data_IF_928776762582
#
_entry.id   IF_928776762582
#
_cell.length_a   1.000
_cell.length_b   1.000
_cell.length_c   1.000
_cell.angle_alpha   90.00
_cell.angle_beta   90.00
_cell.angle_gamma   90.00
#
_symmetry.space_group_name_H-M   'P 1'
#
loop_
_entity.id
_entity.type
_entity.pdbx_description
1 polymer ?
#
# COMPACT_ATOMS: atom_id res chain seq x y z
N UNK A 1 8.13 -11.05 -19.91
CA UNK A 1 7.69 -12.29 -19.14
C UNK A 1 7.48 -11.23 -17.90
N UNK A 2 6.70 -11.25 -16.56
CA UNK A 2 7.12 -10.09 -15.77
C UNK A 2 7.68 -10.72 -14.43
N UNK A 3 8.51 -10.42 -13.55
CA UNK A 3 9.29 -10.97 -12.27
C UNK A 3 8.24 -11.25 -10.94
N UNK A 4 9.07 -11.27 -9.95
CA UNK A 4 8.55 -11.71 -8.94
C UNK A 4 7.25 -10.64 -8.50
N UNK A 5 6.44 -11.09 -7.49
CA UNK A 5 4.83 -10.11 -6.96
C UNK A 5 5.90 -8.98 -5.51
N UNK A 6 5.63 -8.07 -5.48
CA UNK A 6 5.82 -7.36 -3.93
C UNK A 6 6.09 -7.96 -2.65
N UNK A 7 5.15 -9.39 -2.64
CA UNK A 7 5.27 -10.08 -1.64
C UNK A 7 6.47 -11.02 -1.57
N UNK A 8 6.66 -11.53 -2.77
CA UNK A 8 7.86 -12.10 -3.17
C UNK A 8 9.29 -11.77 -2.56
N UNK A 9 9.29 -10.34 -2.85
CA UNK A 9 10.60 -9.27 -2.62
C UNK A 9 10.38 -9.02 -1.12
N UNK A 10 9.17 -8.96 -0.06
CA UNK A 10 9.49 -8.65 0.99
C UNK A 10 9.97 -10.02 1.43
N UNK A 11 9.46 -11.23 1.13
CA UNK A 11 9.88 -12.63 1.52
C UNK A 11 11.38 -12.99 1.03
N UNK A 12 12.04 -12.43 0.44
CA UNK A 12 13.26 -12.32 -0.33
C UNK A 12 14.18 -11.40 0.84
N UNK A 13 13.60 -10.19 1.51
CA UNK A 13 14.24 -8.98 1.97
C UNK A 13 14.08 -10.02 3.70
N UNK A 14 13.79 -11.62 3.72
CA UNK A 14 13.23 -12.01 5.29
C UNK A 14 12.22 -10.75 6.13
N UNK A 15 11.05 -10.19 5.30
CA UNK A 15 10.37 -8.99 6.10
C UNK A 15 11.22 -7.93 6.43
N UNK A 16 12.26 -7.51 6.35
CA UNK A 16 13.31 -6.74 6.47
C UNK A 16 12.73 -5.18 5.98
N UNK A 17 11.88 -5.33 5.11
CA UNK A 17 10.78 -4.05 4.27
C UNK A 17 12.09 -3.49 3.41
N UNK A 18 11.64 -2.51 2.65
CA UNK A 18 12.41 -1.66 1.25
C UNK A 18 12.33 -0.02 1.83
N UNK A 19 13.60 0.70 1.16
CA UNK A 19 14.02 1.68 1.63
C UNK A 19 12.65 2.43 1.09
N UNK A 20 12.61 4.11 2.04
CA UNK A 20 11.94 5.02 1.04
C UNK A 20 11.64 5.04 -0.01
N UNK A 21 13.18 4.88 -0.68
CA UNK A 21 12.97 5.68 -2.29
C UNK A 21 12.97 4.66 -3.09
N UNK A 22 12.63 3.33 -2.96
CA UNK A 22 12.29 2.48 -3.24
C UNK A 22 10.51 2.27 -3.65
N UNK A 23 10.14 2.33 -2.03
CA UNK A 23 8.70 2.78 -2.04
C UNK A 23 8.38 4.09 -2.92
N UNK A 24 8.95 5.03 -3.07
CA UNK A 24 8.44 6.00 -3.81
C UNK A 24 8.27 5.53 -5.25
N UNK A 25 9.11 5.02 -5.57
CA UNK A 25 9.77 4.47 -7.09
C UNK A 25 8.38 3.79 -7.56
N UNK A 26 8.16 2.66 -7.08
CA UNK A 26 7.04 1.47 -7.09
C UNK A 26 5.36 2.71 -6.74
N UNK A 27 5.31 3.65 -5.17
CA UNK A 27 3.88 4.09 -5.43
C UNK A 27 3.66 5.02 -6.59
N UNK A 28 4.71 5.38 -7.24
CA UNK A 28 4.36 6.49 -7.98
C UNK A 28 4.02 6.11 -9.63
N UNK A 29 4.42 4.71 -9.59
CA UNK A 29 4.03 4.18 -11.20
C UNK A 29 2.58 3.14 -10.79
N UNK A 30 2.25 2.67 -9.27
CA UNK A 30 1.03 1.97 -9.44
C UNK A 30 0.08 3.71 -9.29
N UNK A 31 0.45 4.61 -8.57
CA UNK A 31 -0.59 5.69 -8.48
C UNK A 31 -1.24 5.95 -10.39
N UNK A 32 0.02 5.92 -11.49
CA UNK A 32 0.04 6.53 -12.45
C UNK A 32 -0.65 5.24 -12.76
N UNK A 33 -1.14 4.01 -12.66
CA UNK A 33 -2.02 3.22 -13.34
C UNK A 33 -3.31 3.49 -12.40
N UNK A 34 -3.55 3.92 -11.22
CA UNK A 34 -4.66 4.00 -10.73
C UNK A 34 -5.81 5.60 -10.92
N UNK A 35 -4.75 6.13 -11.37
CA UNK A 35 -5.43 7.62 -12.08
C UNK A 35 -5.84 7.32 -13.25
N UNK A 36 -4.83 6.44 -14.00
CA UNK A 36 -5.69 5.73 -15.45
C UNK A 36 -6.81 4.89 -15.41
N UNK A 37 -6.71 4.45 -13.92
CA UNK A 37 -8.38 3.36 -13.94
C UNK A 37 -9.18 4.23 -13.46
N UNK A 38 -9.19 4.79 -12.93
CA UNK A 38 -10.08 6.53 -12.26
C UNK A 38 -10.46 7.55 -13.31
N UNK A 39 -10.05 7.83 -14.61
CA UNK A 39 -10.39 8.38 -15.42
C UNK A 39 -11.98 8.10 -15.77
N UNK A 40 -13.25 9.28 -16.36
CA UNK A 40 -14.21 8.55 -15.90
C UNK A 40 -14.31 8.01 -17.61
N UNK A 41 -13.91 8.15 -18.72
CA UNK A 41 -14.22 7.23 -19.77
C UNK A 41 -13.72 5.91 -19.58
N UNK A 42 -12.46 5.47 -18.00
CA UNK A 42 -12.04 4.15 -17.79
C UNK A 42 -13.50 3.63 -16.61
N UNK A 43 -13.66 4.18 -15.73
CA UNK A 43 -14.11 3.74 -14.55
C UNK A 43 -14.09 2.61 -14.26
N UNK A 44 -13.04 2.25 -14.04
CA UNK A 44 -12.26 0.29 -13.25
C UNK A 44 -11.91 0.56 -12.21
N UNK A 45 -12.37 -0.27 -10.82
CA UNK A 45 -12.22 -0.23 -9.54
C UNK A 45 -10.89 -1.81 -9.62
N UNK A 46 -10.20 -1.81 -9.29
CA UNK A 46 -9.25 -3.19 -9.47
C UNK A 46 -10.12 -4.05 -8.32
N UNK A 47 -10.34 -3.43 -7.18
CA UNK A 47 -11.33 -4.40 -6.57
C UNK A 47 -10.32 -5.50 -5.55
N UNK A 48 -8.96 -5.69 -5.98
CA UNK A 48 -8.21 -6.64 -5.10
C UNK A 48 -6.81 -6.16 -5.80
N UNK A 49 -6.14 -5.28 -5.22
CA UNK A 49 -5.39 -4.61 -5.03
C UNK A 49 -3.99 -5.24 -3.68
N UNK A 50 -2.97 -5.87 -3.83
CA UNK A 50 -2.24 -6.45 -2.65
C UNK A 50 -0.90 -6.63 -3.19
N UNK A 51 0.21 -6.93 -2.72
CA UNK A 51 1.50 -7.11 -2.72
C UNK A 51 1.58 -8.31 -4.48
N UNK A 52 0.57 -9.47 -4.01
CA UNK A 52 0.85 -10.31 -5.35
C UNK A 52 0.33 -10.04 -6.25
N UNK A 53 -0.45 -8.98 -6.55
CA UNK A 53 -0.73 -8.26 -7.92
C UNK A 53 -0.33 -6.78 -8.31
N UNK A 54 1.20 -6.96 -7.60
CA UNK A 54 1.85 -6.16 -8.15
C UNK A 54 2.95 -6.63 -8.25
N UNK A 55 3.66 -6.68 -9.85
CA UNK A 55 4.96 -7.35 -10.09
C UNK A 55 6.32 -6.31 -10.83
N UNK A 56 6.95 -6.88 -10.16
CA UNK A 56 8.18 -6.28 -11.09
C UNK A 56 8.45 -6.56 -12.41
N UNK A 57 8.65 -5.73 -13.83
CA UNK A 57 9.49 -6.08 -14.77
C UNK A 57 10.60 -6.69 -14.87
N UNK A 58 11.24 -6.65 -13.91
CA UNK A 58 12.54 -7.24 -13.95
C UNK A 58 13.28 -6.85 -12.12
N UNK A 59 13.45 -8.25 -12.27
CA UNK A 59 14.10 -8.54 -10.12
C UNK A 59 15.23 -7.32 -10.22
N UNK A 60 15.95 -6.60 -10.24
CA UNK A 60 16.92 -6.06 -10.50
C UNK A 60 16.64 -4.33 -10.60
N UNK A 61 15.08 -4.13 -11.09
CA UNK A 61 14.91 -2.78 -11.57
C UNK A 61 13.70 -2.38 -10.92
N UNK A 62 13.40 -1.23 -10.04
CA UNK A 62 11.95 -0.72 -9.70
C UNK A 62 10.92 -0.51 -11.29
N UNK A 63 10.87 -0.74 -11.80
CA UNK A 63 9.78 -1.18 -12.68
C UNK A 63 9.00 -2.33 -12.28
N UNK A 64 7.29 -1.56 -12.15
CA UNK A 64 6.40 -2.53 -11.59
C UNK A 64 4.97 -2.53 -12.75
N UNK A 65 4.21 -3.24 -12.11
CA UNK A 65 2.74 -3.69 -13.62
C UNK A 65 1.53 -3.96 -12.28
N UNK A 66 0.66 -3.63 -12.19
CA UNK A 66 -0.28 -3.91 -11.57
C UNK A 66 -1.46 -4.94 -12.38
N UNK A 67 -1.58 -6.20 -12.12
CA UNK A 67 -1.94 -6.78 -12.49
C UNK A 67 -3.24 -8.00 -12.05
N UNK A 68 -3.89 -8.96 -12.23
CA UNK A 68 -5.33 -9.37 -12.04
C UNK A 68 -6.35 -8.71 -12.03
N UNK A 69 -7.05 -8.18 -12.70
CA UNK A 69 -8.69 -7.76 -12.92
C UNK A 69 -9.19 -8.71 -12.79
N UNK A 70 -9.23 -10.01 -12.56
CA UNK A 70 -10.50 -10.86 -12.82
C UNK A 70 -11.91 -10.65 -11.86
N UNK A 71 -11.40 -9.34 -9.89
CA UNK A 71 -12.32 -9.27 -9.19
C UNK A 71 -12.49 -7.44 -9.67
N UNK A 72 -12.46 -6.72 -10.96
CA UNK A 72 -12.57 -5.31 -10.89
C UNK A 72 -13.89 -5.02 -11.88
N UNK A 73 -14.60 -4.13 -11.25
CA UNK A 73 -16.15 -3.76 -11.72
C UNK A 73 -15.52 -2.30 -12.05
N UNK A 74 -16.92 -1.97 -12.80
CA UNK A 74 -16.94 0.11 -12.62
C UNK A 74 -18.21 0.22 -11.75
N UNK A 75 -17.92 1.45 -11.25
CA UNK A 75 -18.47 1.96 -10.11
C UNK A 75 -19.89 2.19 -10.53
N UNK A 76 -20.51 2.14 -11.19
CA UNK A 76 -22.03 1.98 -12.03
C UNK A 76 -22.40 0.56 -11.66
N UNK A 77 -21.48 -0.16 -11.92
CA UNK A 77 -22.13 -1.93 -11.95
C UNK A 77 -21.23 -2.66 -10.68
N UNK A 78 -21.39 -1.82 -9.33
CA UNK A 78 -21.01 -3.06 -8.50
C UNK A 78 -21.35 -4.39 -8.49
N UNK A 79 -20.91 -5.29 -8.69
CA UNK A 79 -21.33 -6.77 -9.02
C UNK A 79 -21.40 -7.12 -7.13
N UNK A 80 -20.49 -7.55 -6.42
CA UNK A 80 -19.44 -7.99 -5.29
C UNK A 80 -19.76 -7.04 -3.91
N UNK A 81 -20.15 -7.76 -2.88
CA UNK A 81 -20.27 -6.73 -1.90
C UNK A 81 -18.87 -7.01 -0.55
N UNK A 82 -18.66 -8.53 -1.38
CA UNK A 82 -17.32 -8.65 -0.70
C UNK A 82 -16.08 -8.87 -1.32
N UNK A 83 -15.38 -8.08 -1.48
CA UNK A 83 -14.11 -7.71 -2.29
C UNK A 83 -13.24 -7.11 -1.54
N UNK A 84 -11.84 -7.33 -1.99
CA UNK A 84 -10.68 -6.90 -1.76
C UNK A 84 -10.03 -7.67 -0.42
N UNK A 85 -8.86 -8.17 -0.57
CA UNK A 85 -8.02 -8.97 0.26
C UNK A 85 -8.62 -8.46 1.69
N UNK A 86 -8.87 -9.17 2.85
CA UNK A 86 -9.05 -8.36 4.36
C UNK A 86 -8.04 -7.87 4.92
N UNK A 87 -6.48 -8.06 4.33
CA UNK A 87 -5.76 -7.00 4.98
C UNK A 87 -5.46 -5.38 4.34
N UNK A 88 -6.44 -5.61 3.51
CA UNK A 88 -6.57 -4.23 2.41
C UNK A 88 -7.62 -3.89 2.37
N UNK A 89 -8.49 -4.57 2.94
CA UNK A 89 -10.17 -3.67 2.55
C UNK A 89 -10.58 -2.45 3.64
N UNK A 90 -11.03 -1.83 2.54
CA UNK A 90 -10.97 -0.35 2.90
C UNK A 90 -12.11 -0.59 4.04
N UNK A 91 -12.66 0.45 4.91
CA UNK A 91 -13.51 0.51 5.81
C UNK A 91 -14.88 0.45 5.06
N UNK A 92 -15.30 1.06 4.31
CA UNK A 92 -16.66 1.14 3.85
C UNK A 92 -17.28 -0.17 3.06
N UNK A 93 -16.14 -0.72 2.48
CA UNK A 93 -16.48 -2.38 2.24
C UNK A 93 -16.85 -3.13 3.21
N UNK A 94 -16.03 -2.73 4.65
CA UNK A 94 -16.47 -3.28 5.23
C UNK A 94 -17.63 -2.83 5.91
N UNK A 95 -18.09 -2.10 5.89
CA UNK A 95 -19.49 -0.99 6.31
C UNK A 95 -20.86 -1.78 5.44
N UNK A 96 -20.21 -2.28 4.15
CA UNK A 96 -21.64 -2.17 3.20
C UNK A 96 -21.92 -1.23 2.58
N UNK A 97 -21.36 -0.03 2.80
CA UNK A 97 -21.50 1.27 2.10
C UNK A 97 -21.07 1.32 0.44
N UNK A 98 -21.59 2.43 0.03
CA UNK A 98 -21.28 2.60 -1.32
C UNK A 98 -19.63 2.64 -1.61
N UNK A 99 -19.06 2.28 -2.54
CA UNK A 99 -17.51 2.47 -2.75
C UNK A 99 -17.43 2.80 -4.42
N UNK A 100 -16.21 3.34 -4.76
CA UNK A 100 -15.60 3.67 -5.33
C UNK A 100 -14.01 3.25 -6.19
N UNK A 101 -13.34 4.07 -6.86
CA UNK A 101 -11.68 3.85 -6.76
C UNK A 101 -11.12 4.22 -5.70
N UNK A 102 -11.77 4.99 -4.38
CA UNK A 102 -11.27 5.20 -3.43
C UNK A 102 -10.64 4.23 -2.58
N UNK A 103 -11.43 2.93 -3.00
CA UNK A 103 -10.97 1.54 -1.80
C UNK A 103 -9.64 0.87 -2.78
N UNK A 104 -8.71 1.38 -3.78
CA UNK A 104 -8.06 1.00 -4.36
C UNK A 104 -6.36 1.99 -3.68
N UNK A 105 -6.97 2.73 -3.41
CA UNK A 105 -5.92 3.98 -2.48
C UNK A 105 -6.24 3.36 -1.29
N UNK A 106 -6.68 3.06 -0.39
CA UNK A 106 -6.59 2.77 0.96
C UNK A 106 -5.40 1.40 0.75
N UNK A 107 -6.05 0.30 -0.35
CA UNK A 107 -5.32 -0.56 -0.49
C UNK A 107 -3.98 -0.44 -0.46
N UNK A 108 -3.59 0.75 -1.30
CA UNK A 108 -2.03 0.76 -1.48
C UNK A 108 -1.92 1.39 -0.51
N UNK A 109 -2.41 2.17 0.45
CA UNK A 109 -1.80 2.93 1.65
C UNK A 109 -1.19 1.81 2.36
N UNK A 110 -2.19 0.74 2.78
CA UNK A 110 -1.63 -0.27 3.40
C UNK A 110 -0.39 -1.28 3.02
N UNK A 111 -0.49 -1.38 1.20
CA UNK A 111 0.53 -2.26 0.65
C UNK A 111 1.94 -1.44 0.97
N UNK A 112 1.94 0.13 0.93
CA UNK A 112 3.13 1.03 1.24
C UNK A 112 3.86 0.99 2.53
N UNK A 113 2.62 0.74 3.51
CA UNK A 113 2.90 0.94 4.35
C UNK A 113 3.80 -0.35 4.75
N UNK A 114 3.51 -1.77 4.32
CA UNK A 114 3.60 -3.16 4.48
C UNK A 114 4.95 -3.10 4.19
N UNK A 115 5.24 -2.57 2.78
CA UNK A 115 6.50 -2.82 2.14
C UNK A 115 7.60 -2.23 2.88
N UNK A 116 7.37 -1.11 3.74
CA UNK A 116 8.22 -0.34 4.45
C UNK A 116 8.62 -1.33 5.78
N UNK A 117 7.57 -1.61 6.75
CA UNK A 117 7.47 -2.65 8.06
C UNK A 117 8.24 -4.12 7.28
N UNK A 118 7.54 -4.12 6.62
CA UNK A 118 8.08 -5.93 6.19
C UNK A 118 6.45 -6.57 6.53
N UNK A 119 5.77 -5.56 7.45
CA UNK A 119 4.10 -6.82 7.86
C UNK A 119 3.55 -6.04 7.69
N UNK A 120 1.94 -6.75 7.25
CA UNK A 120 0.61 -5.99 6.94
C UNK A 120 0.27 -4.87 8.21
N UNK A 121 0.17 -3.74 7.43
CA UNK A 121 -0.32 -3.02 9.20
C UNK A 121 -1.85 -3.21 9.86
N UNK A 122 -2.69 -3.86 9.12
CA UNK A 122 -3.73 -4.49 9.50
C UNK A 122 -3.55 -5.86 9.43
N UNK A 123 -3.68 -7.19 9.83
CA UNK A 123 -3.71 -7.99 10.18
C UNK A 123 -4.72 -9.13 10.64
N UNK A 124 -5.72 -8.32 10.28
CA UNK A 124 -7.18 -9.29 11.23
C UNK A 124 -7.07 -10.71 11.09
N UNK A 125 -7.29 -11.57 12.35
CA UNK A 125 -8.05 -12.91 11.76
C UNK A 125 -9.48 -13.30 11.11
N UNK A 126 -10.16 -11.98 11.32
CA UNK A 126 -11.05 -11.92 10.82
C UNK A 126 -11.57 -10.60 10.85
N UNK A 127 -13.28 -10.50 9.93
CA UNK A 127 -13.63 -9.25 9.53
C UNK A 127 -13.44 -8.15 10.94
N UNK A 128 -13.85 -8.43 12.32
CA UNK A 128 -14.12 -7.92 13.42
C UNK A 128 -13.18 -7.96 13.85
N UNK A 129 -11.97 -8.63 13.62
CA UNK A 129 -10.48 -8.11 14.21
C UNK A 129 -9.75 -7.13 13.45
N UNK A 130 -9.69 -7.38 11.75
CA UNK A 130 -9.72 -6.41 11.25
C UNK A 130 -10.17 -4.46 11.55
N UNK A 131 -11.22 -4.86 11.67
CA UNK A 131 -12.11 -3.21 12.05
C UNK A 131 -11.60 -3.14 13.63
N UNK A 132 -10.96 -3.67 14.27
CA UNK A 132 -10.31 -3.46 15.83
C UNK A 132 -9.18 -2.74 15.34
N UNK A 133 -8.21 -3.83 14.64
CA UNK A 133 -6.80 -3.04 14.21
C UNK A 133 -6.86 -1.60 13.53
N UNK A 134 -7.91 -1.52 12.81
CA UNK A 134 -8.24 -0.28 12.01
C UNK A 134 -8.54 1.00 12.98
N UNK A 135 -9.52 0.60 13.99
CA UNK A 135 -9.80 1.29 15.08
C UNK A 135 -8.57 1.71 16.29
N UNK A 136 -8.02 0.74 16.56
CA UNK A 136 -6.93 1.36 17.09
C UNK A 136 -6.13 2.04 17.03
N UNK A 137 -5.58 1.74 15.23
CA UNK A 137 -4.55 2.47 15.02
C UNK A 137 -5.18 4.17 14.38
N UNK A 138 -5.97 4.09 13.76
CA UNK A 138 -6.73 5.03 13.43
C UNK A 138 -7.88 5.96 14.08
N UNK A 139 -8.03 5.81 15.37
CA UNK A 139 -9.38 6.43 16.03
C UNK A 139 -10.69 5.67 15.73
N UNK A 140 -11.63 6.01 15.89
CA UNK A 140 -13.14 5.70 15.87
C UNK A 140 -13.21 6.06 14.60
N UNK A 141 -14.16 5.14 13.78
CA UNK A 141 -14.52 5.85 12.40
C UNK A 141 -15.67 6.64 12.35
N UNK A 142 -15.62 7.40 11.86
CA UNK A 142 -16.60 8.82 12.11
C UNK A 142 -17.91 8.32 12.47
N UNK A 143 -19.22 8.90 12.75
CA UNK A 143 -20.68 8.75 12.86
C UNK A 143 -21.50 8.68 12.33
N UNK A 144 -21.19 9.73 10.83
CA UNK A 144 -22.08 9.51 9.70
C UNK A 144 -22.15 7.99 9.11
N UNK A 145 -20.71 7.92 8.77
CA UNK A 145 -20.24 6.31 8.59
C UNK A 145 -20.80 4.83 9.07
N UNK A 146 -21.25 5.45 10.32
CA UNK A 146 -21.33 4.18 11.25
C UNK A 146 -23.10 4.18 10.98
N UNK A 147 -23.81 5.34 11.21
CA UNK A 147 -24.95 5.43 10.83
C UNK A 147 -25.34 5.07 9.63
N UNK A 148 -24.51 5.26 8.88
CA UNK A 148 -24.87 5.04 7.24
C UNK A 148 -24.99 3.75 7.40
N UNK A 149 -24.43 3.05 7.65
CA UNK A 149 -24.10 1.45 7.79
C UNK A 149 -25.74 0.79 7.91
N UNK A 150 -25.75 0.03 7.17
CA UNK A 150 -26.49 -0.97 7.29
C UNK A 150 -26.92 -1.90 8.74
N UNK A 151 -27.79 -1.92 9.14
CA UNK A 151 -27.96 -2.81 10.40
C UNK A 151 -27.11 -3.70 11.09
N UNK A 152 -26.85 -4.82 10.24
CA UNK A 152 -26.20 -6.23 10.03
C UNK A 152 -24.61 -5.68 10.65
N UNK A 153 -24.14 -4.96 9.51
CA UNK A 153 -22.98 -4.73 9.42
C UNK A 153 -22.48 -3.82 10.98
N UNK A 154 -23.36 -2.50 10.81
CA UNK A 154 -23.35 -1.69 12.07
C UNK A 154 -23.22 -2.86 13.45
N UNK A 155 -24.38 -3.28 13.42
CA UNK A 155 -24.44 -4.16 14.87
C UNK A 155 -23.33 -5.08 14.85
N UNK A 156 -22.57 -5.49 13.85
CA UNK A 156 -21.60 -6.25 13.72
C UNK A 156 -19.78 -5.90 14.17
N UNK A 157 -19.99 -4.84 14.50
CA UNK A 157 -18.47 -3.93 14.60
C UNK A 157 -19.15 -2.96 15.78
N UNK A 158 -19.83 -2.40 15.81
CA UNK A 158 -19.89 -1.19 16.68
C UNK A 158 -21.63 -2.11 18.10
N UNK A 159 -21.42 -0.79 18.86
CA UNK A 159 -22.62 -1.07 19.91
C UNK A 159 -22.43 0.55 20.44
N UNK A 160 -23.87 1.13 20.98
CA UNK A 160 -23.89 2.07 20.99
C UNK A 160 -24.07 2.64 22.73
N UNK A 161 -23.36 3.29 23.15
CA UNK A 161 -23.96 3.30 24.88
C UNK A 161 -24.67 3.72 25.00
N UNK A 162 -25.89 3.75 26.18
CA UNK A 162 -27.12 4.13 26.41
C UNK A 162 -27.20 5.44 27.11
N UNK A 163 -25.88 5.41 28.06
CA UNK A 163 -25.76 6.51 28.69
C UNK A 163 -24.91 7.81 27.81
N UNK A 164 -23.82 7.36 27.04
CA UNK A 164 -23.57 8.26 26.76
C UNK A 164 -23.53 9.19 25.00
N UNK A 165 -24.93 7.91 24.90
CA UNK A 165 -25.18 8.05 23.30
C UNK A 165 -24.15 8.16 21.89
N UNK A 166 -22.56 7.74 22.56
CA UNK A 166 -21.51 7.45 21.93
C UNK A 166 -21.64 5.86 21.16
N UNK A 167 -20.66 5.51 20.07
CA UNK A 167 -20.72 4.66 19.43
C UNK A 167 -19.47 4.57 19.60
N UNK A 168 -19.12 2.93 20.56
CA UNK A 168 -17.82 2.25 20.88
C UNK A 168 -17.91 0.86 19.70
N UNK A 169 -16.39 0.69 19.58
CA UNK A 169 -15.64 -0.73 18.62
C UNK A 169 -16.33 -1.59 20.33
N UNK A 170 -16.91 -2.85 19.74
CA UNK A 170 -17.47 -4.00 20.40
C UNK A 170 -16.06 -4.56 20.82
N UNK A 171 -16.23 -5.39 22.29
CA UNK A 171 -15.08 -6.23 22.89
C UNK A 171 -15.36 -7.24 22.72
N UNK A 172 -14.07 -8.31 22.77
CA UNK A 172 -14.32 -9.66 22.30
C UNK A 172 -14.18 -10.13 23.57
N UNK A 173 -15.79 -10.64 24.33
CA UNK A 173 -15.51 -10.91 25.83
C UNK A 173 -15.08 -12.21 25.48
N UNK A 174 -13.78 -12.60 25.50
CA UNK A 174 -13.05 -14.00 26.10
C UNK A 174 -13.78 -14.74 27.75
N UNK A 175 -14.82 -14.15 27.96
CA UNK A 175 -15.44 -14.99 28.85
C UNK A 175 -16.78 -16.19 29.04
N UNK A 176 -16.26 -16.80 27.78
CA UNK A 176 -17.14 -17.92 27.50
C UNK A 176 -16.86 -19.02 26.78
N UNK A 177 -15.78 -19.53 27.52
CA UNK A 177 -15.57 -20.67 27.21
C UNK A 177 -15.20 -21.71 29.09
N UNK A 178 -15.67 -21.42 29.90
CA UNK A 178 -15.24 -22.53 31.27
C UNK A 178 -16.42 -22.43 32.22
N UNK A 179 -17.75 -23.05 31.03
CA UNK A 179 -18.85 -23.28 32.08
C UNK A 179 -19.54 -24.23 30.92
N UNK A 180 -19.29 -25.66 30.53
CA UNK A 180 -20.13 -26.55 29.75
C UNK A 180 -19.15 -28.17 30.00
N UNK A 181 -18.73 -28.84 31.11
CA UNK A 181 -18.54 -29.83 31.23
C UNK A 181 -18.06 -30.35 32.73
N UNK A 182 -19.34 -30.61 33.03
CA UNK A 182 -19.23 -31.75 33.99
C UNK A 182 -20.24 -32.57 33.76
N UNK A 183 -20.06 -33.65 33.61
CA UNK A 183 -20.96 -34.75 33.77
C UNK A 183 -20.07 -35.61 33.24
N UNK A 184 -19.84 -36.56 34.38
CA UNK A 184 -19.67 -38.22 34.69
C UNK A 184 -19.28 -39.16 33.48
N UNK A 185 -18.48 -39.81 33.48
CA UNK A 185 -18.59 -41.46 33.64
C UNK A 185 -17.22 -41.84 33.28
N UNK A 186 -16.51 -42.81 34.58
CA UNK A 186 -16.11 -44.00 34.44
C UNK A 186 -15.56 -44.91 33.40
N UNK A 187 -13.98 -45.27 33.20
CA UNK A 187 -13.51 -46.42 33.04
C UNK A 187 -12.47 -46.64 32.62
N UNK A 188 -11.56 -46.90 32.71
CA UNK A 188 -10.24 -47.85 32.60
C UNK A 188 -9.51 -47.77 31.15
N UNK A 189 -8.16 -48.08 31.60
CA UNK A 189 -6.84 -48.27 30.93
C UNK A 189 -6.41 -48.33 29.56
N UNK A 190 -5.62 -47.75 29.25
CA UNK A 190 -4.46 -48.48 28.74
C UNK A 190 -3.12 -47.27 28.12
N UNK A 191 -2.32 -47.75 28.43
CA UNK A 191 -0.92 -47.17 28.04
C UNK A 191 -0.49 -46.82 26.49
N UNK A 192 -0.30 -45.76 25.61
CA UNK A 192 0.21 -45.92 24.40
C UNK A 192 0.96 -44.13 24.64
N UNK A 193 1.95 -44.54 24.37
CA UNK A 193 3.03 -43.09 24.12
C UNK A 193 3.05 -42.73 22.48
N UNK A 194 2.91 -41.78 22.43
CA UNK A 194 2.91 -40.91 20.96
C UNK A 194 3.47 -39.86 21.37
N UNK A 195 3.98 -39.45 20.67
CA UNK A 195 4.84 -38.01 20.76
C UNK A 195 4.35 -37.14 19.57
N UNK A 196 3.81 -35.93 20.10
CA UNK A 196 3.23 -35.08 19.24
C UNK A 196 4.32 -34.12 19.15
N UNK A 197 4.03 -33.61 17.91
CA UNK A 197 5.31 -32.42 17.68
C UNK A 197 4.46 -31.12 18.34
N UNK A 198 5.47 -30.35 19.18
CA UNK A 198 4.93 -29.01 19.90
C UNK A 198 4.62 -27.81 18.79
N UNK A 199 3.25 -27.59 18.67
CA UNK A 199 2.67 -26.71 18.17
C UNK A 199 3.33 -24.90 18.74
N UNK A 200 4.21 -24.60 17.69
CA UNK A 200 4.52 -23.72 17.95
C UNK A 200 3.66 -22.50 17.98
N UNK A 201 3.19 -22.24 19.62
CA UNK A 201 2.54 -20.94 19.57
C UNK A 201 3.27 -19.36 19.31
N UNK A 202 2.94 -18.90 18.13
CA UNK A 202 3.13 -17.33 17.91
C UNK A 202 2.85 -16.61 18.71
N UNK A 203 4.01 -16.11 19.67
CA UNK A 203 3.79 -15.26 20.73
C UNK A 203 3.45 -13.81 19.98
N UNK A 204 2.23 -13.23 20.09
CA UNK A 204 2.29 -11.63 19.59
C UNK A 204 3.40 -11.14 20.28
N UNK A 205 3.78 -10.10 19.39
CA UNK A 205 4.63 -9.20 20.58
C UNK A 205 3.67 -7.96 21.83
N UNK A 206 4.45 -8.38 22.56
CA UNK A 206 3.40 -7.94 24.41
C UNK A 206 3.23 -6.50 24.15
N UNK A 207 3.96 -5.76 23.37
CA UNK A 207 4.00 -4.35 23.81
C UNK A 207 3.27 -3.69 22.25
N UNK A 208 2.02 -3.86 22.05
CA UNK A 208 1.22 -3.11 21.18
C UNK A 208 0.84 -1.41 21.99
N UNK A 209 1.38 -0.34 21.39
CA UNK A 209 0.93 0.99 22.06
C UNK A 209 -0.24 0.99 22.31
N UNK A 210 -0.11 1.77 23.81
CA UNK A 210 -1.74 2.55 24.06
C UNK A 210 -1.92 3.18 22.87
N UNK A 211 -3.10 3.40 22.65
CA UNK A 211 -3.60 3.91 21.60
C UNK A 211 -3.34 5.79 22.14
N UNK A 212 -2.76 6.38 21.16
CA UNK A 212 -2.37 7.68 21.28
C UNK A 212 -4.11 8.14 20.88
N UNK A 213 -4.40 9.30 21.45
CA UNK A 213 -5.40 10.47 21.15
C UNK A 213 -5.27 10.80 19.40
N UNK A 214 -3.79 10.72 18.87
CA UNK A 214 -3.63 11.22 17.83
C UNK A 214 -3.04 10.37 16.91
N UNK A 215 -4.28 9.69 15.91
CA UNK A 215 -3.80 8.88 15.03
C UNK A 215 -2.54 8.66 13.82
N UNK A 216 -2.22 9.98 14.05
CA UNK A 216 -1.09 10.39 13.03
C UNK A 216 0.05 9.79 13.95
N UNK A 217 0.02 10.40 15.24
CA UNK A 217 1.28 9.50 15.94
C UNK A 217 1.24 8.30 16.09
N UNK A 218 0.00 7.90 16.26
CA UNK A 218 -0.29 6.02 16.20
C UNK A 218 0.85 5.56 14.93
N UNK A 219 0.26 6.19 13.91
CA UNK A 219 0.96 5.31 12.58
C UNK A 219 2.22 6.00 12.69
N UNK A 220 3.04 7.29 12.70
CA UNK A 220 4.34 7.55 12.90
C UNK A 220 5.24 6.38 13.78
N UNK A 221 4.46 5.80 15.47
CA UNK A 221 5.26 5.06 16.03
C UNK A 221 4.99 3.62 15.52
N UNK A 222 4.43 3.18 14.61
CA UNK A 222 4.12 2.29 13.63
C UNK A 222 5.02 2.28 12.40
N UNK A 223 5.06 3.04 11.60
CA UNK A 223 6.22 3.43 10.20
C UNK A 223 7.56 3.38 11.14
N UNK A 224 7.77 4.09 12.14
CA UNK A 224 9.16 4.33 12.68
C UNK A 224 9.77 4.07 13.70
N UNK A 225 8.94 2.68 14.13
CA UNK A 225 9.78 2.18 15.35
C UNK A 225 10.30 1.22 14.53
N UNK A 226 9.91 0.73 13.51
CA UNK A 226 11.12 -0.31 12.70
C UNK A 226 12.48 0.25 12.51
N UNK A 227 12.35 1.63 11.98
CA UNK A 227 13.73 2.12 11.41
C UNK A 227 14.76 2.33 13.04
N UNK A 228 13.53 2.32 14.03
CA UNK A 228 15.02 2.10 15.26
C UNK A 228 15.58 0.50 15.92
N UNK A 229 14.40 0.00 15.54
CA UNK A 229 14.94 -1.61 15.33
C UNK A 229 15.76 -2.59 14.35
N UNK A 230 15.77 -2.05 13.43
CA UNK A 230 16.27 -1.80 12.25
C UNK A 230 17.73 -1.05 12.43
N UNK A 231 17.78 -0.17 13.07
CA UNK A 231 19.21 0.12 13.14
C UNK A 231 20.12 0.05 13.92
N UNK A 232 19.64 -0.96 15.05
CA UNK A 232 19.35 -1.82 15.67
C UNK A 232 20.33 -3.34 15.65
N UNK A 233 19.59 -3.99 14.63
CA UNK A 233 19.59 -5.27 13.82
C UNK A 233 20.13 -5.17 12.14
N UNK A 234 20.53 -4.16 12.14
CA UNK A 234 21.34 -3.80 10.66
C UNK A 234 22.43 -4.59 10.05
N UNK A 235 22.61 -5.50 11.28
CA UNK A 235 23.90 -6.24 11.00
C UNK A 235 23.29 -7.50 10.57
N UNK A 236 22.33 -7.90 10.87
CA UNK A 236 21.36 -9.52 10.30
C UNK A 236 20.55 -9.63 9.41
N UNK A 237 20.12 -8.26 8.31
CA UNK A 237 18.71 -8.55 7.66
C UNK A 237 19.11 -7.45 6.45
N UNK A 238 19.25 -7.64 5.05
CA UNK A 238 19.38 -6.67 3.94
C UNK A 238 18.37 -6.09 3.71
N UNK A 239 18.46 -4.66 3.64
CA UNK A 239 17.32 -3.72 3.33
C UNK A 239 17.27 -3.72 1.84
N UNK A 240 16.43 -3.90 0.60
CA UNK A 240 16.59 -3.61 -0.57
C UNK A 240 16.12 -2.29 -0.72
N UNK A 241 17.11 -1.84 -1.95
CA UNK A 241 17.37 -0.51 -1.88
C UNK A 241 18.28 0.42 -1.09
N UNK A 242 18.80 1.75 -1.40
CA UNK A 242 19.34 2.54 -0.95
C UNK A 242 19.08 3.29 0.24
N UNK A 243 19.37 3.39 1.31
CA UNK A 243 18.54 3.96 2.44
C UNK A 243 19.11 5.39 2.51
N UNK A 244 20.53 5.61 2.04
CA UNK A 244 21.08 7.11 1.98
C UNK A 244 19.57 8.52 1.89
N UNK A 245 18.90 8.13 1.12
CA UNK A 245 17.75 8.91 1.01
C UNK A 245 16.67 9.63 1.87
N UNK A 246 16.88 7.95 3.20
CA UNK A 246 15.80 7.99 3.99
C UNK A 246 16.05 8.94 5.04
N UNK A 247 15.76 10.12 4.81
CA UNK A 247 15.85 11.29 5.65
C UNK A 247 14.86 11.73 6.96
N UNK A 248 14.99 12.04 8.04
CA UNK A 248 13.60 12.40 8.80
C UNK A 248 12.43 13.37 8.10
N UNK A 249 12.98 14.00 7.32
CA UNK A 249 11.86 14.62 6.65
C UNK A 249 11.06 13.80 5.42
N UNK A 250 11.87 12.71 4.96
CA UNK A 250 11.37 11.55 3.89
C UNK A 250 10.45 10.69 4.79
N UNK A 251 10.87 10.69 6.16
CA UNK A 251 9.72 9.57 6.77
C UNK A 251 8.35 10.80 7.27
N UNK A 252 8.43 11.61 7.79
CA UNK A 252 7.50 12.85 8.00
C UNK A 252 6.92 12.78 6.95
N UNK A 253 6.92 12.89 5.33
CA UNK A 253 6.02 12.76 4.32
C UNK A 253 5.67 11.89 3.55
N UNK A 254 6.11 10.70 4.06
CA UNK A 254 5.86 9.12 4.11
C UNK A 254 4.41 9.04 4.91
N UNK A 255 4.66 9.50 6.14
CA UNK A 255 3.26 8.87 6.96
C UNK A 255 2.19 9.93 6.93
N UNK A 256 2.61 11.15 6.01
CA UNK A 256 1.22 12.19 5.54
C UNK A 256 0.89 11.31 4.86
N UNK A 257 1.40 10.77 3.40
CA UNK A 257 0.91 10.36 2.71
C UNK A 257 -0.34 9.25 2.99
N UNK A 258 0.57 8.33 3.88
CA UNK A 258 0.10 7.16 4.06
C UNK A 258 -1.26 7.24 5.11
N UNK A 259 -1.26 8.46 6.20
CA UNK A 259 -2.25 9.26 6.85
C UNK A 259 -4.07 9.51 5.78
N UNK A 260 -3.26 10.01 4.90
CA UNK A 260 -4.54 10.94 3.62
C UNK A 260 -4.81 10.03 2.95
N UNK A 261 -4.28 9.17 2.80
CA UNK A 261 -4.19 7.27 2.24
C UNK A 261 -5.52 6.04 2.57
N UNK A 262 -5.10 6.39 3.98
CA UNK A 262 -6.19 6.18 5.06
C UNK A 262 -7.07 6.66 5.66
N UNK A 263 -7.43 8.04 5.46
CA UNK A 263 -8.72 8.75 5.75
C UNK A 263 -10.19 7.85 5.67
N UNK A 264 -10.56 7.53 6.57
CA UNK A 264 -11.71 6.93 6.60
C UNK A 264 -13.21 6.90 5.53
N UNK A 265 -13.23 8.58 5.31
CA UNK A 265 -14.47 8.82 4.60
C UNK A 265 -13.48 9.20 2.87
N UNK A 266 -14.01 7.94 1.92
CA UNK A 266 -13.86 7.98 0.41
C UNK A 266 -13.31 9.77 0.28
N UNK A 267 -14.14 10.77 0.36
CA UNK A 267 -14.56 11.93 0.00
C UNK A 267 -13.11 12.82 0.41
N UNK A 268 -12.63 12.52 1.65
CA UNK A 268 -11.70 13.04 2.31
C UNK A 268 -10.45 12.47 1.66
N UNK A 269 -10.46 11.08 1.38
CA UNK A 269 -9.13 10.34 1.06
C UNK A 269 -8.47 11.04 -0.13
N UNK A 270 -7.71 10.58 -0.37
CA UNK A 270 -6.50 11.37 -1.56
C UNK A 270 -6.64 11.11 -2.88
N UNK A 271 -6.87 11.72 -3.45
CA UNK A 271 -7.06 10.68 -4.87
C UNK A 271 -5.86 10.26 -5.69
N UNK A 272 -5.75 9.59 -6.63
CA UNK A 272 -4.37 9.63 -7.08
C UNK A 272 -3.84 10.46 -7.56
N UNK A 273 -4.53 11.43 -8.37
CA UNK A 273 -3.68 12.30 -8.80
C UNK A 273 -2.77 13.79 -7.63
N UNK A 274 -3.93 13.39 -6.91
CA UNK A 274 -3.15 14.28 -5.51
C UNK A 274 -2.11 13.82 -5.18
N UNK A 275 -2.35 12.14 -4.61
CA UNK A 275 -0.94 11.79 -4.23
C UNK A 275 0.43 11.39 -5.08
N UNK A 276 -0.34 11.54 -6.69
CA UNK A 276 0.67 11.68 -7.50
C UNK A 276 1.72 13.19 -7.35
N UNK A 277 0.74 14.26 -7.04
CA UNK A 277 1.46 15.37 -6.42
C UNK A 277 2.10 15.53 -5.24
N UNK A 278 1.75 14.52 -4.40
CA UNK A 278 2.65 14.84 -3.21
C UNK A 278 3.92 15.06 -2.38
N UNK A 279 4.35 15.42 -1.68
CA UNK A 279 5.48 15.69 -1.92
C UNK A 279 6.53 14.81 -1.28
N UNK A 280 5.93 13.79 -1.21
CA UNK A 280 6.60 12.93 -0.83
C UNK A 280 7.21 11.91 -2.04
N UNK A 281 6.35 11.72 -3.13
CA UNK A 281 6.12 11.24 -4.63
C UNK A 281 7.37 12.34 -5.39
N UNK A 282 7.06 13.55 -4.80
CA UNK A 282 7.61 14.50 -5.69
C UNK A 282 9.05 14.32 -5.64
N UNK A 283 9.46 14.52 -4.21
CA UNK A 283 10.99 15.06 -3.78
C UNK A 283 11.90 14.12 -4.23
N UNK A 284 11.66 12.99 -4.97
CA UNK A 284 12.77 12.04 -5.72
C UNK A 284 13.18 12.22 -6.92
N UNK A 285 12.55 13.56 -7.89
CA UNK A 285 12.42 13.99 -8.96
C UNK A 285 13.50 15.16 -9.16
N UNK A 286 13.95 15.87 -8.07
CA UNK A 286 15.07 16.92 -7.57
C UNK A 286 16.65 16.19 -7.58
N UNK A 287 16.57 15.13 -7.39
CA UNK A 287 17.94 14.45 -7.20
C UNK A 287 18.69 14.27 -8.55
N UNK A 288 17.87 14.41 -9.63
CA UNK A 288 18.44 13.54 -10.83
C UNK A 288 18.56 14.66 -11.95
N UNK A 289 18.08 15.99 -12.00
CA UNK A 289 18.52 17.25 -12.02
C UNK A 289 20.06 17.93 -12.43
N UNK A 290 20.79 17.37 -10.85
CA UNK A 290 21.87 18.32 -10.81
C UNK A 290 23.05 17.25 -10.98
N UNK A 291 23.16 16.92 -12.15
CA UNK A 291 24.38 16.58 -12.58
C UNK A 291 25.26 17.96 -13.71
N UNK A 292 25.83 17.71 -13.39
CA UNK A 292 26.94 19.67 -13.85
C UNK A 292 27.65 18.69 -15.45
N UNK A 293 27.18 18.60 -16.68
CA UNK A 293 27.97 18.53 -17.53
C UNK A 293 29.33 18.88 -17.23
N UNK A 294 30.46 18.31 -17.39
CA UNK A 294 31.82 18.69 -17.49
C UNK A 294 31.98 19.28 -18.76
N UNK A 295 31.80 20.69 -18.46
CA UNK A 295 32.59 21.80 -19.66
C UNK A 295 33.80 21.42 -20.27
N UNK A 296 33.28 21.39 -21.42
CA UNK A 296 34.66 21.39 -22.89
C UNK A 296 35.57 22.43 -22.71
N UNK A 297 36.45 22.38 -22.13
CA UNK A 297 37.74 23.45 -21.96
C UNK A 297 37.85 23.88 -23.57
N UNK A 298 37.57 24.69 -24.09
CA UNK A 298 37.91 25.15 -25.51
C UNK A 298 39.14 25.83 -25.49
N UNK A 299 40.48 25.23 -25.84
CA UNK A 299 41.77 25.95 -26.40
C UNK A 299 42.04 26.52 -27.16
N UNK A 300 42.05 28.08 -27.01
CA UNK A 300 42.27 29.16 -28.08
C UNK A 300 43.54 28.29 -28.96
N UNK A 301 43.79 28.50 -30.04
CA UNK A 301 45.20 28.78 -30.90
C UNK A 301 43.95 29.58 -32.45
N UNK A 302 45.29 30.48 -32.68
CA UNK A 302 44.77 31.25 -33.92
C UNK A 302 46.01 30.94 -35.09
N UNK A 303 44.96 31.26 -36.02
CA UNK A 303 45.97 31.25 -37.10
C UNK A 303 45.21 30.86 -38.93
N UNK A 304 45.16 31.85 -39.67
CA UNK A 304 45.78 31.86 -41.08
C UNK A 304 44.73 31.24 -41.92
N UNK A 305 44.32 32.30 -42.97
CA UNK A 305 44.07 32.56 -44.48
C UNK A 305 43.29 31.37 -45.48
N UNK A 306 42.97 31.62 -45.95
CA UNK A 306 42.87 31.60 -47.65
C UNK A 306 41.67 30.17 -48.50
N UNK A 307 40.91 31.13 -49.27
CA UNK A 307 40.60 31.08 -50.18
C UNK A 307 39.75 29.72 -50.47
N UNK A 308 38.53 29.91 -51.58
CA UNK A 308 38.07 29.06 -52.52
C UNK A 308 37.39 27.75 -52.85
N UNK A 309 36.26 28.14 -52.79
CA UNK A 309 35.19 27.91 -54.22
C UNK A 309 34.42 26.80 -54.58
N UNK A 310 32.95 26.78 -55.14
CA UNK A 310 32.36 25.68 -55.39
C UNK A 310 31.31 24.88 -54.90
N UNK A 311 30.94 25.30 -55.39
CA UNK A 311 29.25 24.66 -55.97
C UNK A 311 28.38 23.52 -55.17
N UNK A 312 27.00 23.90 -55.02
CA UNK A 312 26.02 22.94 -54.85
C UNK A 312 25.97 21.74 -55.60
N UNK A 313 25.52 20.67 -55.72
CA UNK A 313 24.10 20.47 -56.07
C UNK A 313 22.73 20.23 -54.94
N UNK A 314 21.45 20.62 -54.95
CA UNK A 314 19.83 20.29 -54.56
C UNK A 314 19.52 18.49 -54.81
N UNK A 315 19.01 18.51 -53.79
CA UNK A 315 17.99 16.98 -53.96
C UNK A 315 16.84 17.41 -53.56
N UNK A 316 15.26 17.13 -54.60
CA UNK A 316 14.14 16.80 -54.20
C UNK A 316 13.96 16.44 -53.31
N UNK A 317 12.56 16.32 -52.92
CA UNK A 317 11.64 16.15 -51.63
C UNK A 317 10.52 14.89 -52.16
N UNK A 318 10.42 13.33 -51.67
CA UNK A 318 9.86 12.38 -51.69
C UNK A 318 8.04 12.79 -52.12
N UNK A 319 7.63 11.97 -52.60
CA UNK A 319 6.65 12.00 -53.24
C UNK A 319 5.47 11.54 -52.35
N UNK A 320 4.72 11.78 -52.00
CA UNK A 320 3.20 11.95 -51.61
C UNK A 320 2.46 10.04 -52.11
N UNK A 321 2.49 9.27 -51.25
CA UNK A 321 1.62 8.18 -51.42
C UNK A 321 0.26 8.23 -51.38
N UNK A 322 -0.57 7.68 -52.27
CA UNK A 322 -2.05 7.77 -52.35
C UNK A 322 -2.58 6.39 -50.96
N UNK A 323 -3.84 7.45 -51.02
CA UNK A 323 -5.36 6.49 -50.14
C UNK A 323 -5.87 5.78 -51.21
N UNK A 324 -5.78 4.26 -50.14
CA UNK A 324 -6.88 2.97 -50.77
C UNK A 324 -8.36 2.83 -49.73
N UNK A 325 -9.71 3.05 -50.32
CA UNK A 325 -10.50 2.87 -49.59
C UNK A 325 -10.88 1.71 -49.44
N UNK A 326 -12.10 1.50 -48.66
CA UNK A 326 -12.24 0.07 -47.81
C UNK A 326 -13.04 -0.52 -48.58
N UNK A 327 -12.83 -2.13 -48.03
CA UNK A 327 -14.04 -2.87 -48.43
C UNK A 327 -14.48 -3.53 -47.37
#
# INVERSE_FOLDING_TARGET
MLSLNLYELLKNTQFGGVSLNLIRKFAKQILKSLTFLARPDVDIIHCDLKPENILLRHPKRSGVKVIDFGSSCRSNKRMYSYIQSRFYRSPEVMLGLPYSVAIDIWSLGCILAEMHTGEPLFSGSDQFDQMQKIVKLLGMVPVPMIERAGEQQRTQFFEKDRMSMSWTIKQVNTTASSSAASAKSSSSGATATTTTPSSAQQQLPKDLVVPSTNPIQSLTQVICADSNKKKQQQQQRPIVGDPSGDSQLSYELFVDLIYKMLAYDPEDRITPDEALNHPFIRSGEQSQSSSPHPGSLASRRSDGSSTEGASRPRKDPPKRMQQIPPR
#
